data_IF_694147300108
#
_entry.id   IF_694147300108
#
_cell.length_a   1.000
_cell.length_b   1.000
_cell.length_c   1.000
_cell.angle_alpha   90.00
_cell.angle_beta   90.00
_cell.angle_gamma   90.00
#
_symmetry.space_group_name_H-M   'P 1'
#
loop_
_entity.id
_entity.type
_entity.pdbx_description
1 polymer ?
#
# COMPACT_ATOMS: atom_id res chain seq x y z
N UNK A 1 -4.88 -1.54 9.10
CA UNK A 1 -5.00 -0.84 7.52
C UNK A 1 -4.72 -2.20 6.78
N UNK A 2 -4.65 -2.11 5.46
CA UNK A 2 -5.62 -3.57 4.47
C UNK A 2 -6.72 -4.20 4.82
N UNK A 3 -7.06 -5.04 3.54
CA UNK A 3 -8.44 -5.07 3.44
C UNK A 3 -9.15 -6.13 4.31
N UNK A 4 -7.99 -7.29 4.62
CA UNK A 4 -8.48 -8.63 5.37
C UNK A 4 -8.27 -8.03 6.98
N UNK A 5 -7.39 -7.15 7.48
CA UNK A 5 -7.19 -6.89 8.69
C UNK A 5 -8.42 -5.84 9.13
N UNK A 6 -8.91 -5.12 8.34
CA UNK A 6 -10.20 -4.11 8.38
C UNK A 6 -11.40 -4.99 8.28
N UNK A 7 -11.73 -5.64 7.66
CA UNK A 7 -12.70 -6.53 7.23
C UNK A 7 -13.15 -7.43 9.04
N UNK A 8 -12.43 -7.85 9.59
CA UNK A 8 -11.83 -8.59 11.55
C UNK A 8 -13.27 -7.39 11.78
N UNK A 9 -12.99 -6.50 11.95
CA UNK A 9 -13.55 -5.68 13.19
C UNK A 9 -13.95 -4.12 12.24
N UNK A 10 -15.14 -4.01 11.27
CA UNK A 10 -15.56 -2.89 10.76
C UNK A 10 -15.74 -1.90 11.59
N UNK A 11 -16.42 -2.03 12.68
CA UNK A 11 -16.53 -0.69 13.42
C UNK A 11 -15.30 0.02 14.00
N UNK A 12 -14.55 -0.61 15.03
CA UNK A 12 -13.35 -0.46 15.46
C UNK A 12 -12.72 0.36 14.07
N UNK A 13 -12.34 -0.44 12.57
CA UNK A 13 -12.06 0.14 11.39
C UNK A 13 -12.29 1.54 11.39
N UNK A 14 -14.00 1.71 11.60
CA UNK A 14 -14.07 3.27 11.37
C UNK A 14 -13.63 4.03 12.56
N UNK A 15 -13.79 3.51 13.51
CA UNK A 15 -13.25 3.93 14.92
C UNK A 15 -11.78 4.91 14.80
N UNK A 16 -10.58 4.05 14.19
CA UNK A 16 -9.48 3.83 14.03
C UNK A 16 -9.04 4.94 12.50
N UNK A 17 -9.53 4.79 11.64
CA UNK A 17 -9.18 5.19 10.61
C UNK A 17 -9.90 6.68 10.21
N UNK A 18 -11.00 6.84 10.72
CA UNK A 18 -11.94 7.73 10.43
C UNK A 18 -12.10 8.67 11.39
N UNK A 19 -12.71 8.52 12.42
CA UNK A 19 -13.21 9.28 13.88
C UNK A 19 -12.36 9.79 14.60
N UNK A 20 -11.11 9.03 14.40
CA UNK A 20 -9.49 9.60 15.05
C UNK A 20 -9.13 10.90 14.25
N UNK A 21 -9.98 10.90 13.15
CA UNK A 21 -8.85 12.12 12.24
C UNK A 21 -10.37 13.13 12.24
N UNK A 22 -11.79 12.73 12.51
CA UNK A 22 -12.71 13.69 12.79
C UNK A 22 -12.17 14.37 13.45
N UNK A 23 -11.87 13.94 14.89
CA UNK A 23 -11.60 14.49 15.97
C UNK A 23 -10.32 15.18 15.82
N UNK A 24 -9.38 14.97 15.01
CA UNK A 24 -8.18 15.77 14.45
C UNK A 24 -8.50 17.04 13.70
N UNK A 25 -9.32 16.88 12.70
CA UNK A 25 -9.61 17.80 12.05
C UNK A 25 -10.36 18.88 12.53
N UNK A 26 -11.34 19.04 13.82
CA UNK A 26 -12.02 19.63 14.40
C UNK A 26 -11.35 20.61 15.73
N UNK A 27 -10.31 19.67 16.11
CA UNK A 27 -9.00 19.75 17.11
C UNK A 27 -7.82 20.54 17.22
N UNK A 28 -7.55 20.10 16.02
CA UNK A 28 -6.04 20.36 15.64
C UNK A 28 -5.81 21.23 14.23
N UNK A 29 -5.39 22.48 15.02
CA UNK A 29 -5.20 23.50 13.60
C UNK A 29 -3.95 23.59 12.69
N UNK A 30 -3.34 22.96 13.13
CA UNK A 30 -1.84 22.56 12.52
C UNK A 30 -2.43 21.79 11.55
N UNK A 31 -1.05 21.22 10.67
CA UNK A 31 -0.71 20.83 9.66
C UNK A 31 -0.88 19.41 9.75
N UNK A 32 -1.91 18.98 9.19
CA UNK A 32 -2.03 17.37 8.89
C UNK A 32 -1.66 17.08 7.71
N UNK A 33 -0.94 15.61 7.76
CA UNK A 33 -0.68 14.94 6.52
C UNK A 33 -1.23 13.81 6.99
N UNK A 34 -2.33 13.45 5.91
CA UNK A 34 -2.71 12.05 6.25
C UNK A 34 -2.56 11.05 4.76
N UNK A 35 -2.62 9.78 5.72
CA UNK A 35 -2.30 8.58 4.49
C UNK A 35 -3.15 8.13 4.27
N UNK A 36 -3.64 8.45 3.25
CA UNK A 36 -4.95 7.56 2.54
C UNK A 36 -4.53 6.24 1.59
N UNK A 37 -5.17 5.79 0.15
CA UNK A 37 -5.12 4.67 -0.13
C UNK A 37 -5.50 4.83 -1.81
N UNK A 38 -5.03 4.58 -2.64
CA UNK A 38 -5.51 4.44 -3.81
C UNK A 38 -6.63 3.30 -4.09
N UNK A 39 -6.77 2.42 -3.30
CA UNK A 39 -8.10 1.63 -2.77
C UNK A 39 -9.13 2.44 -3.38
N UNK A 40 -9.12 3.70 -2.92
CA UNK A 40 -11.11 4.59 -2.68
C UNK A 40 -11.34 4.60 -4.34
N UNK A 41 -10.34 4.06 -4.97
CA UNK A 41 -11.05 4.20 -7.09
C UNK A 41 -11.91 2.73 -7.23
N UNK A 42 -10.91 1.64 -6.48
CA UNK A 42 -12.41 0.12 -6.66
C UNK A 42 -11.01 -0.67 -7.76
N UNK A 43 -12.26 -0.88 -8.72
CA UNK A 43 -11.88 -1.79 -10.03
C UNK A 43 -12.82 -0.70 -11.06
N UNK A 44 -11.70 -0.05 -11.80
CA UNK A 44 -11.80 1.02 -13.15
C UNK A 44 -10.59 0.71 -14.33
N UNK A 45 -11.37 0.59 -14.78
CA UNK A 45 -10.79 1.31 -16.53
C UNK A 45 -9.96 2.46 -16.18
N UNK A 46 -8.89 2.42 -17.35
CA UNK A 46 -7.91 3.81 -17.58
C UNK A 46 -6.84 4.03 -16.63
N UNK A 47 -6.41 5.48 -16.41
CA UNK A 47 -5.56 6.10 -16.22
C UNK A 47 -6.24 7.29 -15.45
N UNK A 48 -6.46 6.64 -13.89
CA UNK A 48 -6.95 7.58 -12.99
C UNK A 48 -6.50 8.57 -12.37
N UNK A 49 -6.86 9.93 -11.82
CA UNK A 49 -6.16 10.85 -11.18
C UNK A 49 -7.16 11.09 -10.06
N UNK A 50 -6.82 12.29 -9.21
CA UNK A 50 -7.72 12.61 -8.55
C UNK A 50 -8.95 13.43 -8.69
N UNK A 51 -9.55 13.68 -9.46
CA UNK A 51 -10.55 14.19 -9.97
C UNK A 51 -11.59 12.84 -10.27
N UNK A 52 -11.24 11.83 -10.39
CA UNK A 52 -11.47 10.41 -10.95
C UNK A 52 -12.98 9.72 -10.09
N UNK A 53 -13.80 9.34 -10.29
CA UNK A 53 -15.01 9.05 -9.55
C UNK A 53 -14.14 7.90 -8.71
N UNK A 54 -15.16 7.85 -6.96
CA UNK A 54 -14.59 6.92 -5.80
C UNK A 54 -15.45 5.79 -6.27
N UNK A 55 -14.76 4.16 -5.96
CA UNK A 55 -15.63 3.08 -5.80
C UNK A 55 -15.24 2.29 -4.95
N UNK A 56 -15.06 2.51 -3.57
CA UNK A 56 -14.72 1.87 -2.59
C UNK A 56 -15.12 0.42 -2.56
N UNK A 57 -14.05 -0.87 -2.52
CA UNK A 57 -14.40 -1.90 -2.49
C UNK A 57 -14.55 -2.52 -1.17
N UNK A 58 -13.99 -2.15 -0.21
CA UNK A 58 -13.44 -2.29 0.82
C UNK A 58 -13.79 -1.57 2.47
N UNK A 59 -14.13 -2.00 3.37
CA UNK A 59 -14.57 -1.31 4.82
C UNK A 59 -12.84 -0.49 5.35
N UNK A 60 -11.63 -0.70 4.60
CA UNK A 60 -10.87 0.19 4.62
C UNK A 60 -10.64 1.08 3.96
N UNK A 61 -10.75 0.67 2.77
CA UNK A 61 -11.14 1.75 1.10
C UNK A 61 -12.09 2.57 2.24
N UNK A 62 -13.53 2.19 2.44
CA UNK A 62 -14.17 3.03 2.86
C UNK A 62 -13.83 4.13 4.16
N UNK A 63 -13.72 3.40 5.02
CA UNK A 63 -13.04 4.25 6.31
C UNK A 63 -11.68 5.08 5.76
N UNK A 64 -10.75 5.13 4.26
CA UNK A 64 -9.89 6.18 4.33
C UNK A 64 -10.72 7.63 3.58
N UNK A 65 -12.11 7.50 2.55
CA UNK A 65 -12.88 8.10 2.43
C UNK A 65 -13.75 8.86 2.88
N UNK A 66 -14.29 8.41 4.31
CA UNK A 66 -14.79 9.10 5.02
C UNK A 66 -13.79 10.13 5.68
N UNK A 67 -12.29 9.53 6.45
CA UNK A 67 -11.42 10.37 6.32
C UNK A 67 -11.00 11.52 5.71
N UNK A 68 -10.68 10.85 3.84
CA UNK A 68 -10.26 12.32 3.17
C UNK A 68 -11.87 13.35 3.45
N UNK A 69 -12.90 12.98 3.78
CA UNK A 69 -13.86 14.25 3.94
C UNK A 69 -13.90 15.19 5.10
N UNK A 70 -13.63 14.50 6.06
CA UNK A 70 -12.97 15.15 7.82
C UNK A 70 -12.27 16.07 7.35
N UNK A 71 -11.28 16.38 6.54
CA UNK A 71 -9.92 17.05 6.06
C UNK A 71 -10.16 17.72 5.05
N UNK A 72 -11.27 18.05 4.39
CA UNK A 72 -11.84 18.85 3.21
C UNK A 72 -11.66 20.27 4.44
N UNK A 73 -11.31 21.09 3.12
CA UNK A 73 -11.12 22.82 3.73
C UNK A 73 -9.97 22.68 4.53
N UNK A 74 -9.42 21.79 5.22
CA UNK A 74 -8.24 21.87 6.66
C UNK A 74 -7.20 22.45 5.89
N UNK A 75 -6.04 22.33 7.05
CA UNK A 75 -4.37 22.81 6.41
C UNK A 75 -3.86 21.10 6.23
N UNK A 76 -4.26 19.96 5.03
CA UNK A 76 -4.15 19.37 5.22
C UNK A 76 -3.58 18.61 3.46
N UNK A 77 -2.78 17.46 3.73
CA UNK A 77 -2.07 17.24 3.03
C UNK A 77 -2.64 15.60 2.84
N UNK A 78 -3.10 15.20 1.76
CA UNK A 78 -3.71 13.71 1.88
C UNK A 78 -3.15 12.82 0.59
N UNK A 79 -2.52 11.79 0.98
CA UNK A 79 -2.01 11.09 -0.15
C UNK A 79 -2.48 10.17 -0.24
N UNK A 80 -3.00 9.73 -1.25
CA UNK A 80 -3.50 8.16 -1.64
C UNK A 80 -2.18 7.44 -2.14
N UNK A 81 -2.13 6.32 -1.20
CA UNK A 81 -0.71 5.90 -1.70
C UNK A 81 -1.26 4.56 -2.65
N UNK A 82 -0.69 4.32 -3.43
CA UNK A 82 0.16 3.09 -4.13
C UNK A 82 0.20 1.99 -3.02
N UNK A 83 0.48 0.68 -4.08
CA UNK A 83 0.20 -0.54 -2.73
C UNK A 83 1.95 -0.10 -2.46
N UNK A 84 1.78 -0.04 -1.16
CA UNK A 84 3.46 -0.32 -0.95
C UNK A 84 4.42 -1.72 -0.80
N UNK A 85 5.49 -1.45 -0.88
CA UNK A 85 6.37 -2.42 -0.66
C UNK A 85 8.21 -2.13 -0.53
N UNK A 86 8.93 -3.02 -0.44
CA UNK A 86 10.16 -2.70 0.40
C UNK A 86 10.31 -2.69 2.00
N UNK A 87 11.46 -2.54 2.78
CA UNK A 87 11.60 -2.66 3.96
C UNK A 87 11.87 -1.53 4.41
N UNK A 88 10.92 -0.84 5.70
CA UNK A 88 11.07 -0.22 6.44
C UNK A 88 12.55 0.35 7.37
N UNK A 89 12.49 1.33 8.16
CA UNK A 89 13.30 0.98 9.01
C UNK A 89 13.54 -0.44 9.79
N UNK A 90 14.77 -0.59 11.05
CA UNK A 90 15.27 -1.57 11.35
C UNK A 90 13.97 -1.67 13.33
N UNK A 91 13.24 -0.11 13.37
CA UNK A 91 12.60 -0.29 14.50
C UNK A 91 11.21 -0.46 14.27
N UNK A 92 10.76 -0.70 12.81
CA UNK A 92 8.99 -0.48 11.89
C UNK A 92 9.16 -2.27 12.28
N UNK A 93 8.04 -2.64 12.70
CA UNK A 93 7.27 -4.26 12.01
C UNK A 93 7.47 -4.73 10.71
N UNK A 94 7.97 -5.57 10.48
CA UNK A 94 7.88 -5.71 8.80
C UNK A 94 6.98 -6.21 8.73
N UNK A 95 6.17 -6.23 7.38
CA UNK A 95 5.06 -6.52 7.13
C UNK A 95 5.63 -7.53 5.64
N UNK A 96 5.07 -8.69 5.85
CA UNK A 96 5.59 -9.77 4.57
C UNK A 96 4.23 -9.78 3.77
N UNK A 97 3.33 -9.63 3.75
CA UNK A 97 2.19 -9.56 3.39
C UNK A 97 1.53 -9.04 2.19
N UNK A 98 2.83 -7.63 2.09
CA UNK A 98 2.19 -7.11 0.95
C UNK A 98 2.58 -7.58 -0.28
N UNK A 99 2.11 -7.14 -1.55
CA UNK A 99 2.23 -8.45 -2.52
C UNK A 99 3.67 -8.30 -3.43
N UNK A 100 4.68 -7.60 -3.44
CA UNK A 100 5.87 -7.75 -3.59
C UNK A 100 6.32 -8.74 -2.59
N UNK A 101 6.56 -8.20 -0.76
CA UNK A 101 7.35 -8.92 -0.53
C UNK A 101 6.86 -10.20 0.09
N UNK A 102 5.04 -10.25 -0.36
CA UNK A 102 5.02 -12.05 -0.09
C UNK A 102 5.83 -12.88 -1.52
N UNK A 103 5.24 -12.31 -2.78
CA UNK A 103 5.56 -13.05 -3.43
C UNK A 103 7.40 -13.15 -3.53
N UNK A 104 8.39 -12.06 -3.34
CA UNK A 104 9.60 -12.47 -3.13
C UNK A 104 9.77 -14.07 -1.60
N UNK A 105 8.97 -13.32 -0.49
CA UNK A 105 8.87 -14.67 0.72
C UNK A 105 8.77 -15.76 0.03
N UNK A 106 7.62 -16.23 -1.06
CA UNK A 106 7.25 -17.43 -1.42
C UNK A 106 8.16 -18.28 -1.91
N UNK A 107 8.52 -16.61 -3.32
CA UNK A 107 10.22 -17.46 -3.70
C UNK A 107 11.14 -18.08 -3.41
N UNK A 108 11.62 -17.53 -2.07
CA UNK A 108 12.94 -18.08 -1.62
C UNK A 108 12.44 -19.47 -0.48
N UNK A 109 11.30 -19.45 0.16
CA UNK A 109 10.46 -20.48 1.10
C UNK A 109 10.07 -21.64 0.40
N UNK A 110 9.07 -20.95 -0.34
CA UNK A 110 8.17 -22.66 -1.48
C UNK A 110 8.84 -22.73 -2.93
N UNK A 111 10.14 -21.85 -2.98
CA UNK A 111 10.60 -22.17 -4.76
C UNK A 111 9.75 -21.68 -5.90
N UNK A 112 8.08 -21.44 -5.46
CA UNK A 112 7.13 -20.74 -6.24
C UNK A 112 6.67 -19.52 -6.18
N UNK A 113 5.57 -18.93 -7.05
CA UNK A 113 5.37 -18.07 -6.92
C UNK A 113 3.57 -18.37 -7.47
N UNK A 114 2.78 -17.99 -6.46
CA UNK A 114 1.60 -18.58 -7.11
C UNK A 114 1.10 -16.70 -7.42
N UNK A 115 0.70 -16.93 -8.76
CA UNK A 115 -0.24 -15.70 -9.56
C UNK A 115 -1.56 -15.84 -9.97
N UNK A 116 -2.66 -15.06 -8.68
CA UNK A 116 -3.92 -15.42 -9.19
C UNK A 116 -4.43 -13.83 -10.29
N UNK A 117 -4.64 -14.97 -11.16
CA UNK A 117 -5.07 -13.48 -12.50
C UNK A 117 -3.72 -13.53 -13.28
N UNK A 118 -3.16 -12.34 -12.85
CA UNK A 118 -1.92 -11.69 -12.96
C UNK A 118 -2.06 -10.65 -14.12
N UNK A 119 -3.03 -10.32 -14.59
CA UNK A 119 -3.37 -9.25 -15.89
C UNK A 119 -3.84 -7.91 -15.16
N UNK A 120 -3.74 -8.05 -13.65
CA UNK A 120 -4.68 -6.89 -12.58
C UNK A 120 -3.64 -6.28 -12.66
N UNK A 121 -3.58 -4.63 -12.65
CA UNK A 121 -2.71 -3.83 -12.28
C UNK A 121 -2.87 -3.75 -10.67
N UNK A 122 -1.49 -2.62 -10.25
CA UNK A 122 -0.88 -2.09 -9.06
C UNK A 122 -0.24 -1.22 -9.38
N UNK A 123 -0.71 0.32 -8.73
CA UNK A 123 0.19 1.34 -8.64
C UNK A 123 1.27 0.81 -7.48
N UNK A 124 2.58 1.00 -7.72
CA UNK A 124 3.74 0.30 -6.31
C UNK A 124 3.86 1.12 -6.14
N UNK A 125 4.37 1.57 -4.48
CA UNK A 125 5.01 2.69 -3.95
C UNK A 125 6.01 2.46 -3.27
N UNK A 126 7.19 2.81 -2.99
CA UNK A 126 8.43 1.95 -1.99
C UNK A 126 8.10 2.51 -0.85
N UNK A 127 8.03 2.19 0.40
CA UNK A 127 7.57 2.65 1.73
C UNK A 127 8.92 3.97 2.19
N UNK A 128 10.21 4.12 2.14
CA UNK A 128 10.75 4.89 1.73
C UNK A 128 10.65 6.54 1.13
N UNK A 129 10.15 6.04 -0.19
CA UNK A 129 9.23 7.20 -1.05
C UNK A 129 8.18 8.01 -0.68
N UNK A 130 7.50 7.33 0.33
CA UNK A 130 6.19 7.93 1.50
C UNK A 130 6.80 8.70 2.34
N UNK A 131 8.16 8.11 3.01
CA UNK A 131 8.56 8.86 3.86
C UNK A 131 9.47 10.67 3.37
N UNK A 132 10.07 10.44 1.58
CA UNK A 132 10.51 11.39 1.48
C UNK A 132 9.31 12.26 0.61
N UNK A 133 8.77 11.70 0.81
CA UNK A 133 7.03 12.71 -0.20
C UNK A 133 6.49 13.60 1.12
N UNK A 134 6.11 12.82 2.77
CA UNK A 134 6.26 13.74 3.75
C UNK A 134 6.69 14.75 4.06
N UNK A 135 8.70 14.74 4.43
CA UNK A 135 9.78 15.40 4.55
C UNK A 135 9.41 17.00 3.42
N UNK A 136 9.60 15.86 1.97
CA UNK A 136 9.44 17.52 0.95
C UNK A 136 7.88 18.19 1.31
N UNK A 137 7.09 18.09 1.76
CA UNK A 137 5.83 18.20 1.65
C UNK A 137 5.18 18.93 3.11
N UNK A 138 5.70 18.78 4.31
CA UNK A 138 4.96 18.88 5.62
C UNK A 138 4.99 20.19 5.88
N UNK A 139 6.30 20.91 5.40
CA UNK A 139 6.54 22.62 5.38
C UNK A 139 6.11 23.17 4.29
N UNK A 140 5.44 22.83 3.57
CA UNK A 140 5.30 23.73 1.83
C UNK A 140 4.06 24.01 2.46
N UNK A 141 3.60 24.65 1.32
CA UNK A 141 2.05 25.46 1.45
C UNK A 141 0.57 24.26 0.47
N UNK A 142 1.56 23.48 -0.06
CA UNK A 142 0.91 22.07 -0.54
C UNK A 142 -0.39 21.73 -0.22
N UNK A 143 -1.54 21.96 -0.25
CA UNK A 143 -2.55 20.97 0.19
C UNK A 143 -3.44 20.31 -0.61
N UNK A 144 -4.27 19.52 -0.13
CA UNK A 144 -5.22 18.50 -0.89
C UNK A 144 -4.77 17.18 -0.78
N UNK A 145 -5.74 16.57 -2.30
CA UNK A 145 -5.55 15.32 -1.84
C UNK A 145 -4.69 14.83 -3.37
N UNK A 146 -3.96 13.82 -3.11
CA UNK A 146 -2.64 13.81 -4.26
C UNK A 146 -2.51 12.18 -3.71
N UNK A 147 -2.26 11.80 -5.22
CA UNK A 147 -1.87 10.22 -5.63
C UNK A 147 -0.70 10.04 -5.34
N UNK A 148 -0.53 8.86 -4.94
CA UNK A 148 1.50 8.84 -4.62
C UNK A 148 1.57 7.32 -5.35
N UNK A 149 2.34 7.16 -6.25
CA UNK A 149 2.77 6.14 -6.63
C UNK A 149 4.05 6.03 -7.35
N UNK A 150 5.01 5.02 -7.86
CA UNK A 150 6.31 4.68 -8.27
C UNK A 150 5.51 4.82 -9.96
N UNK A 151 5.29 3.97 -9.57
CA UNK A 151 5.08 2.98 -11.19
C UNK A 151 3.48 2.01 -11.54
N UNK A 152 2.93 2.01 -12.12
CA UNK A 152 1.78 1.22 -12.19
C UNK A 152 2.32 -0.50 -12.94
N UNK A 153 2.11 -1.32 -12.54
CA UNK A 153 2.22 -2.59 -12.93
C UNK A 153 1.62 -3.60 -13.03
N UNK A 154 1.43 -4.95 -13.70
CA UNK A 154 0.94 -5.42 -14.06
C UNK A 154 1.47 -7.06 -12.51
N UNK A 155 0.11 -7.45 -12.04
CA UNK A 155 0.99 -8.47 -11.22
C UNK A 155 2.05 -10.24 -11.80
N UNK A 156 1.79 -10.19 -12.83
CA UNK A 156 2.47 -11.06 -13.56
C UNK A 156 4.11 -10.34 -13.84
N UNK A 157 3.93 -9.52 -13.88
CA UNK A 157 5.22 -8.52 -14.18
C UNK A 157 6.06 -8.30 -13.29
N UNK A 158 5.03 -8.38 -11.97
CA UNK A 158 5.93 -8.06 -10.66
C UNK A 158 6.47 -9.86 -10.46
N UNK A 159 5.88 -10.72 -10.71
CA UNK A 159 6.45 -11.92 -10.54
C UNK A 159 7.60 -12.35 -11.64
N UNK A 160 7.63 -11.90 -12.70
CA UNK A 160 8.40 -11.81 -13.86
C UNK A 160 9.74 -11.49 -13.32
N UNK A 161 9.71 -9.98 -12.46
CA UNK A 161 10.95 -9.26 -11.76
C UNK A 161 11.22 -10.17 -11.02
N UNK A 162 10.79 -11.01 -10.03
CA UNK A 162 11.25 -11.44 -8.78
C UNK A 162 11.88 -12.68 -9.71
N UNK A 163 11.41 -13.44 -10.44
CA UNK A 163 12.04 -14.68 -11.01
C UNK A 163 13.66 -14.45 -11.60
N UNK A 164 13.38 -12.84 -11.77
CA UNK A 164 15.07 -12.65 -13.03
C UNK A 164 16.18 -12.64 -10.79
N UNK A 165 15.59 -12.26 -9.83
CA UNK A 165 16.50 -12.58 -8.94
C UNK A 165 16.36 -13.74 -8.21
N UNK A 166 15.33 -14.66 -8.53
CA UNK A 166 15.63 -15.92 -7.35
C UNK A 166 15.20 -17.06 -8.85
N UNK A 167 16.22 -16.99 -9.71
CA UNK A 167 15.78 -17.95 -10.75
C UNK A 167 15.65 -19.33 -10.98
N UNK A 168 15.71 -20.29 -9.32
CA UNK A 168 15.24 -21.12 -8.72
C UNK A 168 14.16 -21.37 -8.31
N UNK A 169 13.09 -20.20 -8.55
CA UNK A 169 11.39 -20.36 -7.92
C UNK A 169 10.92 -20.55 -9.59
N UNK A 170 9.39 -20.71 -9.89
CA UNK A 170 8.82 -20.69 -10.84
C UNK A 170 7.28 -19.70 -10.21
N UNK A 171 7.10 -19.34 -11.56
CA UNK A 171 5.24 -19.08 -11.25
C UNK A 171 4.39 -19.81 -11.77
N UNK A 172 3.75 -19.81 -10.79
CA UNK A 172 1.94 -20.80 -10.99
C UNK A 172 1.11 -20.06 -11.67
N UNK A 173 0.33 -19.72 -12.62
CA UNK A 173 -0.75 -18.81 -12.82
C UNK A 173 -1.57 -19.83 -12.36
N UNK A 174 -2.96 -19.53 -11.48
CA UNK A 174 -4.23 -19.59 -11.28
C UNK A 174 -4.95 -18.82 -11.52
N UNK A 175 -6.98 -19.14 -12.03
CA UNK A 175 -7.58 -18.58 -12.01
C UNK A 175 -8.07 -17.27 -10.87
N UNK A 176 -8.25 -16.16 -11.15
CA UNK A 176 -8.18 -15.34 -10.58
C UNK A 176 -9.68 -15.54 -9.25
N UNK A 177 -9.36 -15.89 -7.54
CA UNK A 177 -10.42 -16.43 -6.96
C UNK A 177 -10.78 -14.71 -6.84
N UNK A 178 -12.13 -14.41 -6.11
CA UNK A 178 -12.58 -13.02 -6.34
C UNK A 178 -12.24 -12.37 -5.10
N UNK A 179 -11.15 -12.60 -4.53
CA UNK A 179 -10.36 -12.46 -3.28
C UNK A 179 -9.95 -10.47 -3.35
N UNK A 180 -9.56 -10.16 -4.31
CA UNK A 180 -8.78 -8.97 -4.51
C UNK A 180 -9.20 -8.48 -6.11
N UNK A 181 -10.51 -8.09 -6.13
CA UNK A 181 -10.93 -7.27 -7.37
C UNK A 181 -10.88 -5.99 -7.80
N UNK A 182 -9.73 -5.39 -7.31
CA UNK A 182 -9.22 -4.55 -7.31
C UNK A 182 -8.54 -4.22 -8.59
N UNK A 183 -8.50 -3.50 -9.76
CA UNK A 183 -7.81 -3.24 -10.69
C UNK A 183 -7.99 -1.96 -11.31
N UNK A 184 -6.70 -1.38 -11.30
CA UNK A 184 -6.66 0.19 -11.65
C UNK A 184 -4.87 0.57 -11.83
N UNK A 185 -5.19 1.77 -12.21
CA UNK A 185 -3.79 2.54 -12.73
C UNK A 185 -3.90 3.83 -12.36
N UNK A 186 -3.07 4.89 -11.64
CA UNK A 186 -3.24 6.17 -11.34
C UNK A 186 -2.17 7.12 -11.21
N UNK A 187 -2.02 8.14 -11.92
CA UNK A 187 -1.15 8.71 -12.30
C UNK A 187 -1.08 10.07 -11.03
N UNK A 188 0.08 10.32 -10.55
CA UNK A 188 0.83 11.45 -9.55
C UNK A 188 1.49 12.73 -10.10
N UNK A 189 0.98 12.63 -11.47
CA UNK A 189 1.48 14.25 -12.49
C UNK A 189 0.45 15.48 -11.58
N UNK A 190 -0.50 15.24 -10.53
CA UNK A 190 -0.78 16.39 -9.60
C UNK A 190 0.13 17.04 -8.32
N UNK A 191 0.90 15.63 -8.05
CA UNK A 191 2.09 15.92 -7.12
C UNK A 191 2.88 16.55 -7.19
N UNK A 192 3.46 15.60 -8.55
CA UNK A 192 4.59 16.24 -8.98
C UNK A 192 4.69 17.51 -9.57
N UNK A 193 3.40 18.31 -10.25
CA UNK A 193 3.15 19.58 -10.81
C UNK A 193 3.50 20.99 -9.77
N UNK A 194 2.75 19.99 -8.38
CA UNK A 194 2.70 21.18 -7.65
C UNK A 194 3.77 21.17 -6.20
N UNK A 195 4.34 19.76 -6.19
CA UNK A 195 5.21 20.06 -5.32
C UNK A 195 6.87 19.84 -5.58
N UNK A 196 6.42 19.24 -6.84
CA UNK A 196 7.88 18.55 -7.20
C UNK A 196 8.67 17.39 -7.33
N UNK A 197 7.57 16.59 -5.80
CA UNK A 197 7.85 15.19 -5.83
C UNK A 197 7.62 14.25 -6.58
N UNK A 198 8.94 13.20 -7.02
CA UNK A 198 8.24 12.11 -7.96
C UNK A 198 8.92 11.03 -7.25
N UNK A 199 8.42 9.61 -6.87
CA UNK A 199 8.55 8.72 -6.48
C UNK A 199 9.96 8.13 -7.50
N UNK A 200 10.87 7.61 -6.51
CA UNK A 200 12.26 7.39 -7.52
C UNK A 200 12.79 5.72 -6.79
N UNK A 201 12.32 4.80 -6.14
CA UNK A 201 12.64 3.80 -5.53
C UNK A 201 11.90 2.75 -6.32
N UNK A 202 12.62 1.68 -7.12
CA UNK A 202 12.11 1.22 -8.09
C UNK A 202 12.04 -0.37 -7.83
N UNK A 203 11.75 -0.86 -8.49
CA UNK A 203 10.74 -2.34 -7.48
C UNK A 203 11.96 -3.31 -7.34
N UNK A 204 13.01 -3.35 -8.52
CA UNK A 204 14.54 -3.96 -8.23
C UNK A 204 14.73 -3.58 -6.61
N UNK A 205 14.74 -2.92 -6.51
CA UNK A 205 15.38 -2.28 -4.61
C UNK A 205 14.58 -3.03 -3.74
N UNK A 206 13.24 -2.44 -3.65
CA UNK A 206 12.50 -3.52 -3.10
C UNK A 206 12.56 -4.59 -2.90
N UNK A 207 12.67 -5.52 -3.78
CA UNK A 207 12.71 -6.98 -4.19
C UNK A 207 14.30 -7.40 -3.77
N UNK A 208 15.15 -6.31 -3.88
CA UNK A 208 16.58 -6.82 -3.28
C UNK A 208 16.67 -6.70 -1.49
N UNK A 209 15.68 -5.73 -0.92
CA UNK A 209 15.70 -5.18 0.08
C UNK A 209 15.43 -6.60 0.64
N UNK A 210 13.81 -7.34 0.07
CA UNK A 210 13.15 -8.68 0.71
C UNK A 210 14.10 -9.65 0.93
N UNK A 211 14.65 -9.75 -0.17
CA UNK A 211 15.66 -10.79 -1.03
C UNK A 211 16.94 -10.80 0.27
N UNK A 212 17.87 -9.74 0.73
CA UNK A 212 18.67 -10.14 1.72
C UNK A 212 18.14 -10.73 2.78
N UNK A 213 16.58 -9.63 3.37
CA UNK A 213 16.40 -9.73 4.77
C UNK A 213 15.88 -11.23 4.63
N UNK A 214 15.67 -11.94 4.13
CA UNK A 214 15.66 -13.56 4.53
C UNK A 214 16.70 -14.57 3.80
N UNK A 215 17.74 -13.89 3.23
CA UNK A 215 18.86 -14.83 2.46
C UNK A 215 19.63 -14.81 3.70
N UNK A 216 19.74 -13.72 3.97
CA UNK A 216 20.91 -13.29 5.09
C UNK A 216 20.56 -13.49 6.71
N UNK A 217 18.69 -14.54 6.82
CA UNK A 217 18.48 -15.13 7.88
C UNK A 217 18.59 -13.89 9.12
N UNK A 218 18.40 -12.43 8.84
CA UNK A 218 17.64 -11.35 9.42
C UNK A 218 16.30 -11.72 10.08
N UNK A 219 15.52 -12.57 9.71
CA UNK A 219 14.22 -13.32 9.99
C UNK A 219 14.40 -14.34 10.02
N UNK A 220 14.33 -14.55 12.13
CA UNK A 220 14.02 -16.54 11.78
C UNK A 220 13.39 -16.95 11.75
N UNK A 221 11.92 -16.49 11.54
CA UNK A 221 10.62 -17.67 10.97
C UNK A 221 9.77 -16.31 10.17
N UNK A 222 10.02 -16.25 9.16
CA UNK A 222 9.00 -15.58 8.07
C UNK A 222 7.69 -15.85 8.37
N UNK A 223 7.22 -17.11 8.13
CA UNK A 223 5.29 -17.56 8.98
C UNK A 223 4.91 -16.97 10.02
N UNK A 224 5.92 -16.16 10.98
CA UNK A 224 5.37 -16.21 12.36
C UNK A 224 4.01 -14.61 11.55
N UNK A 225 2.83 -14.74 11.92
CA UNK A 225 1.86 -14.04 12.57
C UNK A 225 1.76 -12.37 12.53
N UNK A 226 3.24 -12.21 13.31
CA UNK A 226 3.20 -10.29 13.48
C UNK A 226 4.24 -10.15 12.10
N UNK A 227 3.82 -10.67 11.14
CA UNK A 227 4.45 -10.28 9.94
C UNK A 227 3.14 -10.04 9.02
N UNK A 228 1.80 -10.42 9.13
CA UNK A 228 0.90 -10.37 8.65
C UNK A 228 -0.04 -9.44 9.47
N UNK A 229 -0.41 -8.37 8.93
CA UNK A 229 -1.24 -7.17 9.25
C UNK A 229 -2.89 -8.12 10.02
N UNK A 230 -4.02 -9.29 9.60
CA UNK A 230 -4.78 -9.91 9.07
C UNK A 230 -4.14 -11.02 10.28
N UNK A 231 -3.40 -11.72 10.08
CA UNK A 231 -3.29 -12.83 11.00
C UNK A 231 -2.41 -12.28 12.42
N UNK A 232 -1.77 -11.48 12.30
CA UNK A 232 -1.33 -10.59 13.42
C UNK A 232 -2.76 -10.28 14.43
N UNK A 233 -3.88 -9.47 13.99
CA UNK A 233 -5.12 -9.36 14.61
C UNK A 233 -6.34 -10.54 15.28
N UNK A 234 -5.88 -11.53 13.92
CA UNK A 234 -7.01 -12.78 14.35
C UNK A 234 -6.45 -13.55 16.00
N UNK A 235 -4.68 -13.60 16.15
CA UNK A 235 -4.07 -13.89 17.12
C UNK A 235 -4.14 -13.25 18.36
N UNK A 236 -4.30 -12.01 18.60
CA UNK A 236 -3.84 -11.68 19.57
C UNK A 236 -5.59 -10.59 19.75
N UNK A 237 -6.45 -11.14 19.27
CA UNK A 237 -8.11 -10.95 19.59
C UNK A 237 -8.34 -9.33 19.06
N UNK A 238 -7.93 -8.84 18.96
CA UNK A 238 -8.93 -7.50 18.46
C UNK A 238 -9.71 -7.98 17.68
N UNK A 239 -10.57 -8.40 18.12
CA UNK A 239 -12.33 -8.55 17.97
C UNK A 239 -13.22 -7.76 18.50
#
# INVERSE_FOLDING_TARGET
VGDGACAINPELTFEINSDSVKFLAENFKKRIVFLSTCSVYGAQDGLLNEDSSINPLSEYASSKVQAEEYLKGSNSIIFRLGTLFGISDEFSRIRLDLVVNILVTKALTEGKLTVFGGEQWRPLLHVNDVANAIEQTIDSETNGIFNLHYKNFKIVDIAKAIIEKVPSASIETTPMKFQDARNYQVSSEKLYKESGFKASTNLTKGIEEVYDLISNNRIKNVHHNRYSNQNFLEEYGIS
#
